data_IF_608234075974
#
_entry.id   IF_608234075974
#
_cell.length_a   1.000
_cell.length_b   1.000
_cell.length_c   1.000
_cell.angle_alpha   90.00
_cell.angle_beta   90.00
_cell.angle_gamma   90.00
#
_symmetry.space_group_name_H-M   'P 1'
#
loop_
_entity.id
_entity.type
_entity.pdbx_description
1 polymer ?
#
# COMPACT_ATOMS: atom_id res chain seq x y z
N UNK A 1 -37.67 5.17 -7.43
CA UNK A 1 -36.93 4.12 -8.07
C UNK A 1 -37.26 2.41 -7.40
N UNK A 2 -37.62 1.67 -8.64
CA UNK A 2 -37.63 -0.01 -8.09
C UNK A 2 -36.57 -1.05 -8.37
N UNK A 3 -36.49 -1.93 -8.20
CA UNK A 3 -35.52 -2.88 -8.51
C UNK A 3 -35.60 -3.25 -9.81
N UNK A 4 -36.35 -3.15 -10.28
CA UNK A 4 -35.89 -3.71 -11.93
C UNK A 4 -35.74 -2.68 -12.70
N UNK A 5 -35.78 -1.06 -12.33
CA UNK A 5 -35.02 0.08 -12.87
C UNK A 5 -33.58 -0.19 -12.69
N UNK A 6 -33.00 -0.59 -11.01
CA UNK A 6 -31.96 -0.49 -10.36
C UNK A 6 -31.13 -1.66 -10.88
N UNK A 7 -31.63 -3.04 -11.53
CA UNK A 7 -31.10 -4.31 -12.24
C UNK A 7 -30.71 -3.80 -13.74
N UNK A 8 -31.68 -3.15 -14.37
CA UNK A 8 -31.19 -2.77 -15.31
C UNK A 8 -30.18 -1.90 -15.55
N UNK A 9 -29.79 -0.87 -14.48
CA UNK A 9 -28.82 0.23 -14.57
C UNK A 9 -27.30 -0.67 -13.92
N UNK A 10 -27.50 -1.71 -13.40
CA UNK A 10 -26.46 -2.48 -13.38
C UNK A 10 -26.29 -3.44 -14.06
N UNK A 11 -27.14 -4.27 -14.75
CA UNK A 11 -26.64 -5.12 -16.17
C UNK A 11 -26.08 -4.07 -16.89
N UNK A 12 -26.39 -2.65 -17.10
CA UNK A 12 -25.75 -1.88 -18.24
C UNK A 12 -24.31 -1.52 -17.91
N UNK A 13 -24.05 -1.52 -16.14
CA UNK A 13 -22.78 -1.12 -15.34
C UNK A 13 -21.86 -2.27 -15.76
N UNK A 14 -22.82 -3.98 -16.07
CA UNK A 14 -21.83 -5.32 -16.27
C UNK A 14 -21.05 -5.46 -17.50
N UNK A 15 -21.45 -4.26 -18.66
CA UNK A 15 -21.06 -4.64 -19.64
C UNK A 15 -19.66 -3.81 -20.01
N UNK A 16 -18.88 -3.11 -18.96
CA UNK A 16 -17.70 -2.45 -18.81
C UNK A 16 -16.78 -2.93 -17.21
N UNK A 17 -17.79 -3.22 -16.53
CA UNK A 17 -17.07 -3.01 -15.54
C UNK A 17 -17.27 -4.18 -14.77
N UNK A 18 -16.31 -4.89 -13.74
CA UNK A 18 -15.50 -5.72 -13.34
C UNK A 18 -16.86 -6.09 -11.93
N UNK A 19 -16.73 -7.44 -11.97
CA UNK A 19 -17.46 -7.32 -10.94
C UNK A 19 -17.52 -7.05 -9.31
N UNK A 20 -15.92 -6.92 -9.35
CA UNK A 20 -15.77 -6.34 -8.26
C UNK A 20 -15.79 -4.79 -7.68
N UNK A 21 -15.98 -4.17 -9.15
CA UNK A 21 -16.21 -2.73 -8.98
C UNK A 21 -17.71 -2.40 -8.67
N UNK A 22 -18.67 -3.47 -9.43
CA UNK A 22 -20.04 -3.24 -9.74
C UNK A 22 -20.74 -3.58 -8.08
N UNK A 23 -20.00 -4.60 -7.35
CA UNK A 23 -20.00 -5.05 -6.05
C UNK A 23 -20.09 -4.44 -5.17
N UNK A 24 -18.69 -3.56 -5.34
CA UNK A 24 -18.34 -2.14 -4.04
C UNK A 24 -19.30 -1.15 -4.71
N UNK A 25 -19.54 -0.79 -5.60
CA UNK A 25 -21.07 0.13 -6.10
C UNK A 25 -22.08 0.12 -4.91
N UNK A 26 -22.58 -1.41 -5.60
CA UNK A 26 -23.97 -1.48 -4.98
C UNK A 26 -24.06 -1.45 -3.11
N UNK A 27 -22.60 -1.99 -3.08
CA UNK A 27 -22.44 -2.19 -1.57
C UNK A 27 -22.50 -0.72 -1.22
N UNK A 28 -21.76 0.50 -1.34
CA UNK A 28 -22.01 1.80 -0.76
C UNK A 28 -23.57 2.10 -1.23
N UNK A 29 -23.84 2.01 -1.84
CA UNK A 29 -25.18 2.63 -2.32
C UNK A 29 -26.35 1.58 -1.17
N UNK A 30 -26.17 0.44 -1.04
CA UNK A 30 -27.07 -0.15 -0.13
C UNK A 30 -26.80 0.64 1.23
N UNK A 31 -25.54 0.73 1.19
CA UNK A 31 -25.36 1.53 2.76
C UNK A 31 -26.73 3.05 2.90
N UNK A 32 -26.20 3.67 1.88
CA UNK A 32 -27.01 4.80 1.98
C UNK A 32 -28.69 4.81 1.97
N UNK A 33 -29.22 3.78 0.73
CA UNK A 33 -30.23 3.05 0.66
C UNK A 33 -30.89 2.69 1.73
N UNK A 34 -30.42 1.86 3.08
CA UNK A 34 -30.75 1.17 3.86
C UNK A 34 -31.30 2.65 5.03
N UNK A 35 -30.04 3.33 5.19
CA UNK A 35 -30.42 4.59 5.69
C UNK A 35 -31.70 4.90 5.47
N UNK A 36 -31.59 5.57 4.26
CA UNK A 36 -33.45 6.23 3.67
C UNK A 36 -34.67 5.24 4.27
N UNK A 37 -34.47 4.04 4.32
CA UNK A 37 -35.60 2.95 4.61
C UNK A 37 -35.40 3.29 6.23
N UNK A 38 -34.39 3.01 6.88
CA UNK A 38 -34.64 3.60 8.77
C UNK A 38 -35.37 4.50 8.37
N UNK A 39 -34.89 5.99 8.03
CA UNK A 39 -35.30 7.31 8.36
C UNK A 39 -36.75 7.40 7.78
N UNK A 40 -37.54 6.21 6.86
CA UNK A 40 -39.02 6.03 6.86
C UNK A 40 -38.91 7.32 5.61
N UNK A 41 -37.98 7.75 4.41
CA UNK A 41 -38.11 8.79 3.82
C UNK A 41 -38.04 7.70 2.30
N UNK A 42 -38.16 6.63 2.19
CA UNK A 42 -38.37 5.51 1.22
C UNK A 42 -38.99 4.33 1.80
N UNK A 43 -39.91 3.98 0.92
CA UNK A 43 -40.40 2.73 1.59
C UNK A 43 -39.76 1.16 1.37
N UNK A 44 -39.00 1.15 0.55
CA UNK A 44 -38.42 0.07 0.00
C UNK A 44 -36.75 -0.11 -0.14
N UNK A 45 -35.77 -0.82 0.40
CA UNK A 45 -34.67 -1.29 -0.19
C UNK A 45 -34.24 -2.21 -1.78
N UNK A 46 -34.77 -1.17 -2.60
CA UNK A 46 -34.36 -1.29 -4.23
C UNK A 46 -32.82 -2.30 -4.63
N UNK A 47 -32.23 -1.78 -3.50
CA UNK A 47 -30.79 -2.59 -4.12
C UNK A 47 -30.41 -4.19 -3.00
N UNK A 48 -31.86 -4.67 -2.87
CA UNK A 48 -31.92 -6.00 -2.37
C UNK A 48 -31.50 -7.08 -3.56
N UNK A 49 -31.14 -8.46 -3.01
CA UNK A 49 -31.05 -9.30 -4.19
C UNK A 49 -31.22 -9.19 -5.56
N UNK A 50 -30.10 -8.01 -6.18
CA UNK A 50 -29.67 -7.90 -7.07
C UNK A 50 -28.46 -8.47 -7.69
N UNK A 51 -28.64 -9.19 -9.06
CA UNK A 51 -27.79 -10.01 -9.55
C UNK A 51 -26.54 -9.26 -10.06
N UNK A 52 -25.22 -9.56 -9.28
CA UNK A 52 -23.96 -8.52 -9.89
C UNK A 52 -23.51 -10.05 -11.05
N UNK A 53 -23.62 -9.34 -12.28
CA UNK A 53 -22.69 -10.50 -13.21
C UNK A 53 -22.19 -9.20 -14.60
N UNK A 54 -20.47 -8.66 -13.21
CA UNK A 54 -20.28 -7.86 -14.34
C UNK A 54 -19.32 -8.79 -15.18
N UNK A 55 -18.28 -8.11 -16.37
CA UNK A 55 -17.84 -8.64 -16.81
C UNK A 55 -16.87 -9.73 -17.05
N UNK A 56 -16.93 -10.94 -17.61
CA UNK A 56 -16.17 -12.30 -17.11
C UNK A 56 -14.80 -11.60 -17.65
N UNK A 57 -14.22 -11.29 -17.06
CA UNK A 57 -12.59 -11.01 -17.24
C UNK A 57 -12.28 -12.39 -17.24
N UNK A 58 -12.22 -13.31 -18.23
CA UNK A 58 -11.31 -14.92 -18.29
C UNK A 58 -9.50 -14.63 -18.04
N UNK A 59 -9.58 -14.32 -16.70
CA UNK A 59 -7.97 -14.31 -16.72
C UNK A 59 -7.79 -15.39 -16.71
N UNK A 60 -6.60 -15.58 -17.22
CA UNK A 60 -5.93 -17.02 -17.67
C UNK A 60 -5.00 -17.13 -15.83
N UNK A 61 -5.05 -17.95 -15.55
CA UNK A 61 -4.76 -18.45 -14.27
C UNK A 61 -3.61 -18.59 -14.33
N UNK A 62 -2.50 -18.03 -14.82
CA UNK A 62 -1.12 -17.72 -14.45
C UNK A 62 -1.27 -17.50 -12.60
N UNK A 63 -0.37 -18.34 -12.63
CA UNK A 63 -0.09 -18.23 -10.83
C UNK A 63 0.48 -16.93 -10.59
N UNK A 64 0.30 -16.15 -10.29
CA UNK A 64 1.12 -14.62 -10.20
C UNK A 64 1.87 -13.98 -8.66
N UNK A 65 2.53 -15.16 -8.50
CA UNK A 65 3.70 -15.11 -7.36
C UNK A 65 4.99 -15.78 -7.99
N UNK A 66 6.25 -15.10 -7.33
CA UNK A 66 7.34 -15.37 -7.56
C UNK A 66 7.52 -17.07 -6.64
N UNK A 67 8.00 -18.17 -7.31
CA UNK A 67 8.50 -19.25 -6.95
C UNK A 67 10.01 -18.83 -6.26
N UNK A 68 10.14 -19.45 -5.02
CA UNK A 68 11.50 -19.64 -4.42
C UNK A 68 12.64 -19.18 -5.53
N UNK A 69 13.04 -19.89 -6.47
CA UNK A 69 14.15 -19.25 -7.29
C UNK A 69 14.00 -18.16 -7.79
N UNK A 70 12.87 -17.48 -8.58
CA UNK A 70 12.92 -16.20 -8.86
C UNK A 70 12.63 -14.98 -7.72
N UNK A 71 12.16 -15.36 -6.77
CA UNK A 71 11.88 -14.82 -5.73
C UNK A 71 14.36 -14.65 -4.89
N UNK A 72 14.80 -15.31 -5.01
CA UNK A 72 15.98 -15.18 -5.11
C UNK A 72 16.71 -14.49 -5.93
N UNK A 73 16.28 -14.66 -7.17
CA UNK A 73 16.86 -14.29 -8.31
C UNK A 73 16.75 -12.64 -8.14
N UNK A 74 15.14 -12.24 -7.55
CA UNK A 74 14.85 -11.01 -7.26
C UNK A 74 15.46 -10.16 -6.36
N UNK A 75 15.80 -10.85 -4.90
CA UNK A 75 16.16 -10.47 -4.10
C UNK A 75 17.82 -9.90 -4.44
N UNK A 76 18.31 -10.56 -4.89
CA UNK A 76 19.26 -10.58 -5.51
C UNK A 76 19.71 -9.14 -6.35
N UNK A 77 19.18 -9.32 -7.63
CA UNK A 77 19.45 -8.35 -8.39
C UNK A 77 18.78 -6.74 -7.44
N UNK A 78 17.78 -6.83 -6.48
CA UNK A 78 17.20 -5.15 -6.05
C UNK A 78 18.60 -5.47 -4.52
N UNK A 79 19.31 -6.19 -4.25
CA UNK A 79 20.70 -5.82 -3.18
C UNK A 79 21.35 -5.21 -3.66
N UNK A 80 21.75 -5.59 -5.09
CA UNK A 80 23.01 -5.17 -5.92
C UNK A 80 22.24 -3.58 -6.66
N UNK A 81 20.96 -3.53 -7.05
CA UNK A 81 20.24 -1.73 -7.59
C UNK A 81 20.53 -0.99 -5.97
N UNK A 82 20.58 -1.18 -4.58
CA UNK A 82 19.79 -0.55 -3.45
C UNK A 82 20.59 0.75 -3.55
N UNK A 83 20.43 1.56 -3.55
CA UNK A 83 21.16 3.27 -3.53
C UNK A 83 20.50 4.10 -3.16
N UNK A 84 20.71 4.85 -2.15
CA UNK A 84 19.87 6.26 -1.63
C UNK A 84 19.49 7.51 -2.75
N UNK A 85 20.24 7.14 -3.84
CA UNK A 85 19.28 8.13 -4.96
C UNK A 85 18.12 8.05 -5.37
N UNK A 86 18.08 6.41 -5.18
CA UNK A 86 16.81 5.48 -5.43
C UNK A 86 16.15 4.71 -4.71
N UNK A 87 14.97 5.17 -4.00
CA UNK A 87 14.58 4.75 -2.91
C UNK A 87 13.79 3.43 -3.30
N UNK A 88 13.28 2.82 -4.62
CA UNK A 88 13.19 1.60 -5.18
C UNK A 88 13.12 0.66 -4.37
N UNK A 89 14.64 0.09 -4.73
CA UNK A 89 15.18 -1.34 -4.40
C UNK A 89 14.84 -1.20 -2.70
N UNK A 90 15.90 -0.30 -1.78
CA UNK A 90 15.49 -0.55 -0.72
C UNK A 90 13.92 -0.68 -0.54
N UNK A 91 13.05 -0.13 -0.54
CA UNK A 91 11.51 -0.02 -0.56
C UNK A 91 10.90 -1.40 -0.69
N UNK A 92 11.27 -2.37 -1.78
CA UNK A 92 11.02 -3.83 -2.18
C UNK A 92 11.81 -4.71 -1.63
N UNK A 93 12.99 -4.38 -0.57
CA UNK A 93 14.05 -4.98 -0.04
C UNK A 93 13.09 -5.13 1.21
N UNK A 94 12.85 -3.97 1.92
CA UNK A 94 12.17 -4.21 3.89
C UNK A 94 10.80 -4.79 2.68
N UNK A 95 10.20 -4.72 1.67
CA UNK A 95 8.57 -5.38 2.15
C UNK A 95 8.72 -6.96 1.64
N UNK A 96 10.09 -7.35 0.99
CA UNK A 96 9.79 -8.55 0.48
C UNK A 96 10.81 -9.13 1.95
N UNK A 97 11.26 -8.75 2.56
CA UNK A 97 12.50 -9.54 4.03
C UNK A 97 11.04 -9.52 5.41
N UNK A 98 10.36 -8.42 4.83
CA UNK A 98 9.22 -8.09 6.60
C UNK A 98 8.07 -8.42 6.52
N UNK A 99 7.57 -8.51 4.88
CA UNK A 99 6.02 -8.21 4.78
C UNK A 99 5.15 -6.94 5.00
N UNK A 100 6.01 -6.20 5.53
CA UNK A 100 5.44 -4.58 5.69
C UNK A 100 4.46 -4.30 4.70
N UNK A 101 3.31 -3.23 4.35
CA UNK A 101 2.25 -2.52 3.54
C UNK A 101 3.26 -1.53 3.33
N UNK A 102 2.89 -1.02 2.10
CA UNK A 102 3.61 -0.06 1.19
C UNK A 102 3.52 0.80 2.06
N UNK A 103 2.24 1.11 2.52
CA UNK A 103 2.33 2.96 3.34
C UNK A 103 3.05 2.47 5.09
N UNK A 104 3.55 1.54 5.19
CA UNK A 104 4.51 1.29 6.59
C UNK A 104 5.92 1.23 6.59
N UNK A 105 5.95 0.79 5.02
CA UNK A 105 7.46 1.17 4.35
C UNK A 105 8.05 2.20 4.47
N UNK A 106 7.19 3.31 3.62
CA UNK A 106 7.32 4.52 3.12
C UNK A 106 7.10 5.88 4.57
N UNK A 107 6.38 5.01 5.19
CA UNK A 107 6.37 5.61 6.85
C UNK A 107 7.30 5.41 7.99
N UNK A 108 8.29 4.87 7.38
CA UNK A 108 9.61 4.18 8.46
C UNK A 108 10.35 4.66 8.80
N UNK A 109 11.02 5.13 9.53
CA UNK A 109 11.57 6.24 10.51
C UNK A 109 13.19 5.19 10.53
N UNK A 110 14.15 5.74 11.21
CA UNK A 110 15.36 5.15 11.45
C UNK A 110 15.62 4.87 12.81
N UNK A 111 14.51 6.26 13.74
CA UNK A 111 14.39 5.65 15.13
C UNK A 111 13.13 4.81 14.83
N UNK A 112 12.84 4.14 14.23
CA UNK A 112 12.01 2.65 14.67
C UNK A 112 12.12 1.53 13.93
N UNK A 113 14.00 1.28 13.70
CA UNK A 113 14.38 0.41 13.40
C UNK A 113 15.74 0.29 14.59
N UNK A 114 15.91 -0.73 15.77
CA UNK A 114 16.18 -1.05 16.83
C UNK A 114 17.55 -1.98 16.54
N UNK A 115 18.50 -1.67 15.93
CA UNK A 115 19.95 -2.22 15.60
C UNK A 115 20.59 -2.89 16.43
N UNK A 116 20.20 -3.16 17.84
CA UNK A 116 20.88 -3.17 18.71
C UNK A 116 20.17 -4.78 19.22
N UNK A 117 18.94 -4.93 18.88
CA UNK A 117 17.69 -5.52 19.02
C UNK A 117 17.75 -6.79 17.70
N UNK A 118 18.15 -6.50 16.41
CA UNK A 118 17.52 -6.76 15.06
C UNK A 118 16.03 -6.74 15.05
N UNK A 119 15.27 -5.39 15.40
CA UNK A 119 13.87 -5.15 15.41
C UNK A 119 13.21 -3.84 14.88
N UNK A 120 12.21 -4.25 13.63
CA UNK A 120 12.10 -3.11 12.97
C UNK A 120 10.47 -2.81 14.22
N UNK A 121 10.24 -1.87 14.00
CA UNK A 121 8.68 -1.29 15.05
C UNK A 121 7.88 -0.91 14.11
N UNK A 122 7.19 -1.16 13.83
CA UNK A 122 5.76 -0.53 12.92
C UNK A 122 5.25 -0.47 14.64
N UNK A 123 5.01 1.04 13.98
CA UNK A 123 3.78 2.38 14.95
C UNK A 123 3.01 3.22 14.25
N UNK A 124 3.72 3.68 12.94
CA UNK A 124 2.94 4.43 12.48
C UNK A 124 2.96 4.35 10.94
N UNK A 125 2.11 4.68 9.89
CA UNK A 125 2.25 4.86 8.17
C UNK A 125 2.52 6.18 7.87
N UNK A 126 2.62 6.50 6.86
CA UNK A 126 3.04 7.73 5.98
C UNK A 126 0.86 7.51 5.16
N UNK A 127 0.92 9.08 5.14
CA UNK A 127 -0.99 9.10 4.16
C UNK A 127 -0.53 10.42 3.56
N UNK A 128 -0.37 9.45 2.34
CA UNK A 128 -0.41 10.48 0.87
C UNK A 128 -1.12 11.87 0.94
N UNK A 129 -2.43 11.36 1.69
CA UNK A 129 -3.40 12.27 0.91
C UNK A 129 -3.38 13.69 2.18
N UNK A 130 -2.88 13.43 3.58
CA UNK A 130 -2.28 14.63 4.13
C UNK A 130 -0.97 14.76 4.14
N UNK A 131 -0.24 14.10 3.18
CA UNK A 131 1.24 14.13 3.68
C UNK A 131 2.00 14.28 4.97
N UNK A 132 1.20 13.32 5.91
CA UNK A 132 2.08 13.30 7.09
C UNK A 132 1.91 11.91 7.89
N UNK A 133 2.30 11.54 8.83
CA UNK A 133 2.19 10.36 9.20
C UNK A 133 0.38 10.16 10.26
N UNK A 134 0.61 9.05 9.83
CA UNK A 134 -1.29 8.39 10.96
C UNK A 134 -1.09 7.42 11.45
N UNK A 135 -1.51 7.09 12.42
CA UNK A 135 -1.24 5.54 13.39
C UNK A 135 -1.94 4.79 12.25
N UNK A 136 -1.43 3.16 12.94
CA UNK A 136 -1.77 2.50 11.95
C UNK A 136 -3.07 1.74 11.77
N UNK A 137 -4.05 0.78 11.02
CA UNK A 137 -4.87 1.48 10.85
C UNK A 137 -5.87 0.58 12.14
N UNK A 138 -5.60 -0.34 12.87
CA UNK A 138 -5.40 -0.85 14.16
C UNK A 138 -4.97 -1.25 14.96
N UNK A 139 -4.97 -1.44 16.01
CA UNK A 139 -3.75 -1.60 17.57
C UNK A 139 -3.29 -2.83 17.27
N UNK A 140 -4.02 -3.66 16.37
CA UNK A 140 -3.12 -4.72 16.25
C UNK A 140 -2.26 -4.79 15.11
N UNK A 141 -2.09 -3.80 14.45
CA UNK A 141 -1.16 -3.05 13.19
C UNK A 141 -0.26 -3.03 13.60
N UNK A 142 0.15 -2.27 15.18
CA UNK A 142 1.48 -2.08 15.97
C UNK A 142 2.21 -3.62 16.67
N UNK A 143 3.46 -3.64 15.80
CA UNK A 143 4.30 -4.83 15.96
C UNK A 143 5.73 -4.95 15.85
N UNK A 144 6.34 -5.57 15.95
CA UNK A 144 7.94 -5.54 16.15
C UNK A 144 8.13 -6.87 15.21
N UNK A 145 9.28 -6.53 14.36
CA UNK A 145 9.35 -7.78 13.06
C UNK A 145 11.31 -7.77 13.65
N UNK A 146 11.18 -8.94 13.73
CA UNK A 146 12.82 -9.26 13.88
C UNK A 146 13.77 -9.64 12.81
N UNK A 147 14.31 -9.12 12.32
CA UNK A 147 15.40 -9.02 11.29
C UNK A 147 16.60 -9.74 11.50
N UNK A 148 17.13 -10.31 10.36
CA UNK A 148 17.88 -10.98 10.59
C UNK A 148 19.20 -10.30 10.01
N UNK A 149 20.73 -11.00 10.29
CA UNK A 149 21.79 -9.69 10.37
C UNK A 149 22.15 -9.97 8.97
N UNK A 150 21.81 -10.39 7.53
CA UNK A 150 21.43 -9.32 6.44
C UNK A 150 21.19 -8.23 5.84
N UNK A 151 19.52 -7.98 6.67
CA UNK A 151 18.57 -7.38 6.99
C UNK A 151 19.31 -5.89 7.28
N UNK A 152 20.32 -6.34 8.46
CA UNK A 152 20.51 -5.47 9.89
C UNK A 152 21.29 -4.52 8.75
N UNK A 153 22.59 -5.66 7.91
CA UNK A 153 23.71 -5.13 7.98
C UNK A 153 23.31 -4.07 6.30
N UNK A 154 22.60 -5.14 5.63
CA UNK A 154 21.82 -3.94 4.48
C UNK A 154 21.02 -2.86 4.75
N UNK A 155 20.08 -2.37 5.85
CA UNK A 155 20.12 -0.90 6.32
C UNK A 155 20.89 -0.16 6.65
N UNK A 156 21.81 -0.57 7.60
CA UNK A 156 22.74 -0.21 8.43
C UNK A 156 23.71 0.55 7.66
N UNK A 157 24.46 -0.24 6.22
CA UNK A 157 24.82 0.44 5.02
C UNK A 157 24.44 1.54 4.38
N UNK A 158 22.80 1.33 4.23
CA UNK A 158 22.00 2.30 3.57
C UNK A 158 21.92 3.55 4.07
N UNK A 159 21.78 3.47 5.56
CA UNK A 159 21.88 4.66 6.32
C UNK A 159 22.93 5.49 6.05
N UNK A 160 24.03 5.03 6.47
CA UNK A 160 25.61 5.50 6.08
C UNK A 160 25.92 6.51 4.98
N UNK A 161 25.30 5.48 3.76
CA UNK A 161 25.08 5.83 2.60
C UNK A 161 24.25 6.85 2.49
N UNK A 162 22.93 6.60 3.12
CA UNK A 162 21.89 8.07 3.07
C UNK A 162 22.66 9.39 3.44
N UNK A 163 23.12 9.20 4.66
CA UNK A 163 23.72 10.29 5.37
C UNK A 163 24.79 10.44 4.74
N UNK A 164 25.90 10.66 3.91
CA UNK A 164 27.00 10.73 3.56
C UNK A 164 26.31 11.44 2.07
N UNK A 165 25.53 10.66 1.56
CA UNK A 165 24.82 11.49 0.04
C UNK A 165 23.78 12.66 0.48
N UNK A 166 23.58 13.19 1.68
CA UNK A 166 23.15 14.49 1.81
C UNK A 166 23.98 15.19 2.01
N UNK A 167 25.27 15.08 2.84
CA UNK A 167 26.20 15.75 3.28
C UNK A 167 27.09 16.09 1.76
N UNK A 168 27.04 15.24 0.52
CA UNK A 168 28.07 15.29 -0.52
C UNK A 168 26.87 16.27 -1.19
N UNK A 169 25.91 16.16 -1.16
CA UNK A 169 24.97 17.89 -1.73
C UNK A 169 24.33 18.64 -1.31
N UNK A 170 25.13 18.86 0.25
CA UNK A 170 25.31 20.05 1.48
C UNK A 170 23.87 20.55 1.42
N UNK A 171 22.94 19.88 1.24
CA UNK A 171 21.37 20.06 2.03
C UNK A 171 21.27 20.32 2.98
N UNK A 172 20.83 21.80 3.57
CA UNK A 172 20.23 21.67 4.57
C UNK A 172 18.41 21.16 4.84
N UNK A 173 18.90 20.48 6.64
CA UNK A 173 17.77 19.57 7.01
C UNK A 173 17.20 18.69 5.64
N UNK A 174 17.87 17.60 5.09
CA UNK A 174 17.58 16.89 4.15
C UNK A 174 16.53 15.84 3.96
N UNK A 175 16.48 15.60 5.37
CA UNK A 175 15.47 14.18 5.99
C UNK A 175 14.51 14.67 7.02
N UNK A 176 13.73 15.71 6.64
CA UNK A 176 13.20 16.29 7.94
C UNK A 176 12.29 15.02 9.07
N UNK A 177 12.16 14.37 8.28
CA UNK A 177 11.08 13.10 9.04
C UNK A 177 11.86 11.92 9.61
N UNK A 178 13.31 12.42 9.40
CA UNK A 178 14.08 10.82 9.07
C UNK A 178 13.75 9.89 8.68
N UNK A 179 13.11 9.27 7.55
CA UNK A 179 12.28 8.57 6.99
C UNK A 179 13.71 7.32 6.28
N UNK A 180 13.53 6.57 6.21
CA UNK A 180 14.49 5.42 5.68
C UNK A 180 14.43 5.36 3.82
N UNK A 181 12.91 6.02 3.38
CA UNK A 181 12.61 5.41 1.87
C UNK A 181 12.45 7.01 1.61
N UNK A 182 13.54 7.82 2.14
CA UNK A 182 13.77 9.29 1.39
C UNK A 182 14.61 9.50 0.34
N UNK A 183 14.04 10.48 -0.64
CA UNK A 183 14.92 10.69 -1.85
C UNK A 183 15.35 12.38 -1.52
N UNK A 184 16.58 12.85 -1.61
CA UNK A 184 17.10 14.12 -1.45
C UNK A 184 15.79 15.28 -1.87
N UNK A 185 15.91 15.08 -3.34
CA UNK A 185 14.93 16.26 -4.40
C UNK A 185 13.80 15.79 -4.11
N UNK A 186 13.14 14.52 -4.08
CA UNK A 186 11.47 14.16 -4.13
C UNK A 186 11.19 13.88 -2.98
N UNK A 187 11.47 13.56 -2.34
CA UNK A 187 10.47 12.86 -0.73
C UNK A 187 10.39 11.52 -1.01
N UNK A 188 9.37 11.49 -0.19
CA UNK A 188 8.94 9.60 -0.41
C UNK A 188 8.48 9.55 -1.92
N UNK A 189 9.09 8.84 -2.75
CA UNK A 189 8.49 8.39 -4.23
C UNK A 189 7.04 7.28 -3.79
N UNK A 190 6.04 8.20 -4.70
CA UNK A 190 4.71 7.32 -4.96
C UNK A 190 4.74 7.22 -6.14
N UNK A 191 4.10 5.99 -6.25
CA UNK A 191 3.77 5.17 -7.62
C UNK A 191 2.87 6.34 -8.27
N UNK A 192 2.27 6.75 -9.09
CA UNK A 192 1.36 7.97 -9.39
C UNK A 192 1.00 7.36 -10.36
N UNK A 193 1.20 5.79 -10.95
CA UNK A 193 0.27 4.83 -11.83
C UNK A 193 -0.20 3.98 -10.54
N UNK A 194 -0.06 3.80 -9.78
CA UNK A 194 -0.99 2.92 -8.42
C UNK A 194 -1.88 3.53 -8.44
N UNK A 195 -1.85 4.82 -8.44
CA UNK A 195 -3.51 5.58 -7.33
C UNK A 195 -4.28 5.79 -8.66
N UNK A 196 -4.05 5.33 -9.83
CA UNK A 196 -5.14 5.84 -11.08
C UNK A 196 -6.16 4.87 -10.90
N UNK A 197 -7.77 5.11 -9.95
CA UNK A 197 -8.41 4.57 -10.09
C UNK A 197 -9.92 5.07 -10.58
#
# INVERSE_FOLDING_TARGET
MDRVKYQIGINKASESLSNGTIKNFNRQLRSCVKFLVDEGIIQSDFTQKVSIKGQKVIKENHVKFLNYSEFELFITFIKNQIDPSNTYPITFYIGAMTGMRYNEITGLTWNNIDFDNDVIKVRKTWRYDKKDFGPTKNEGSVRDIVIDGSTKMILWRYKHRQEKLFEDLELTNPNPNNLVCWHPHRGIIVILEANKH
#
